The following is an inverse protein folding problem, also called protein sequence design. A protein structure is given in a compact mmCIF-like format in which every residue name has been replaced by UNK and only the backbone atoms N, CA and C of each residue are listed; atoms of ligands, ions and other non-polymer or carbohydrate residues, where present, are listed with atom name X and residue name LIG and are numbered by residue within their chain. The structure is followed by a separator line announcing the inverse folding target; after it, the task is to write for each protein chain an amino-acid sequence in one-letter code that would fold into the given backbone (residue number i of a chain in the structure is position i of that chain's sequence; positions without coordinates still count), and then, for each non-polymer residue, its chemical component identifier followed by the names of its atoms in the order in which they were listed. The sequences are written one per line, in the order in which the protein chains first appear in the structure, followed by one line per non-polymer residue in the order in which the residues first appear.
data_IF_464842141357
#
_entry.id   IF_464842141357
#
_cell.length_a   1.000
_cell.length_b   1.000
_cell.length_c   1.000
_cell.angle_alpha   90.00
_cell.angle_beta   90.00
_cell.angle_gamma   90.00
#
_symmetry.space_group_name_H-M   'P 1'
#
loop_
_entity.id
_entity.type
_entity.pdbx_description
1 polymer ?
#
# COMPACT_ATOMS: atom_id res chain seq x y z
N UNK A 1 17.44 28.48 -26.81
CA UNK A 1 17.07 27.89 -25.60
C UNK A 1 16.01 27.53 -26.19
N UNK A 2 16.02 25.99 -26.12
CA UNK A 2 14.92 24.76 -26.46
C UNK A 2 13.58 24.97 -25.56
N UNK A 3 12.68 25.80 -26.01
CA UNK A 3 11.21 25.55 -25.20
C UNK A 3 11.28 24.01 -24.75
N UNK A 4 11.04 24.06 -23.10
CA UNK A 4 10.52 22.79 -22.74
C UNK A 4 9.29 22.06 -23.51
N UNK A 5 9.33 20.79 -24.59
CA UNK A 5 8.81 20.48 -25.19
C UNK A 5 7.32 20.14 -24.45
N UNK A 6 6.13 20.55 -24.78
CA UNK A 6 4.86 19.55 -24.16
C UNK A 6 4.84 18.27 -24.36
N UNK A 7 4.60 17.45 -23.56
CA UNK A 7 4.36 15.69 -24.06
C UNK A 7 2.92 15.05 -24.08
N UNK A 8 2.34 15.91 -23.34
CA UNK A 8 0.67 15.37 -23.20
C UNK A 8 -0.53 16.84 -22.75
N UNK A 9 -1.77 17.56 -23.62
CA UNK A 9 -2.46 18.07 -23.48
C UNK A 9 -3.75 17.24 -23.02
N UNK A 10 -4.34 17.54 -22.05
CA UNK A 10 -5.97 16.92 -21.58
C UNK A 10 -6.78 18.33 -21.79
N UNK A 11 -7.66 17.90 -22.60
CA UNK A 11 -8.80 19.34 -22.99
C UNK A 11 -10.42 18.92 -22.54
N UNK A 12 -10.76 20.26 -22.21
CA UNK A 12 -12.57 19.96 -22.11
C UNK A 12 -12.62 19.01 -20.66
N UNK A 13 -11.46 18.97 -19.96
CA UNK A 13 -11.60 18.28 -18.57
C UNK A 13 -12.76 18.48 -17.38
N UNK A 14 -13.47 18.20 -16.62
CA UNK A 14 -13.64 18.41 -15.51
C UNK A 14 -12.72 17.68 -14.31
N UNK A 15 -12.02 18.27 -13.74
CA UNK A 15 -10.40 18.27 -13.29
C UNK A 15 -10.80 18.19 -11.67
N UNK A 16 -10.88 17.28 -10.87
CA UNK A 16 -10.92 17.20 -9.36
C UNK A 16 -9.92 17.27 -8.84
N UNK A 17 -9.39 18.12 -8.42
CA UNK A 17 -7.93 18.12 -8.04
C UNK A 17 -7.54 17.61 -6.73
N UNK A 18 -8.31 17.09 -5.92
CA UNK A 18 -8.28 16.49 -4.29
C UNK A 18 -7.45 17.58 -3.52
N UNK A 19 -7.75 18.38 -3.59
CA UNK A 19 -6.39 19.62 -2.24
C UNK A 19 -7.17 19.36 -1.40
N UNK A 20 -6.75 20.19 -0.25
CA UNK A 20 -7.54 20.59 1.17
C UNK A 20 -8.56 20.61 1.00
N UNK A 21 -8.86 22.18 0.09
CA UNK A 21 -10.37 22.33 -0.16
C UNK A 21 -11.44 22.27 -0.90
N UNK A 22 -11.14 20.70 -1.81
CA UNK A 22 -11.81 19.86 -2.97
C UNK A 22 -11.99 20.73 -4.43
N UNK A 23 -11.04 21.31 -4.66
CA UNK A 23 -11.30 22.14 -6.01
C UNK A 23 -11.46 21.67 -6.99
N UNK A 24 -12.67 22.23 -7.89
CA UNK A 24 -12.99 21.07 -9.44
C UNK A 24 -13.34 22.29 -10.28
N UNK A 25 -11.99 22.26 -11.50
CA UNK A 25 -12.27 22.90 -12.33
C UNK A 25 -12.76 22.33 -13.44
N UNK A 26 -13.53 23.34 -14.15
CA UNK A 26 -14.27 23.08 -15.28
C UNK A 26 -14.16 23.15 -16.38
N UNK A 27 -14.27 22.90 -17.62
CA UNK A 27 -13.87 23.38 -18.91
C UNK A 27 -12.19 23.10 -19.14
N UNK A 28 -11.47 22.62 -18.66
CA UNK A 28 -9.88 22.86 -17.90
C UNK A 28 -9.02 22.10 -19.20
N UNK A 29 -7.85 22.83 -19.33
CA UNK A 29 -7.01 22.20 -19.81
C UNK A 29 -5.75 21.94 -18.77
N UNK A 30 -5.35 20.72 -19.10
CA UNK A 30 -4.31 19.77 -18.29
C UNK A 30 -2.72 20.30 -18.99
N UNK A 31 -1.96 20.41 -18.91
CA UNK A 31 -0.63 20.08 -19.48
C UNK A 31 0.44 19.69 -18.97
N UNK A 32 1.40 18.65 -19.30
CA UNK A 32 2.03 18.18 -18.88
C UNK A 32 3.15 18.04 -19.68
N UNK A 33 4.59 18.11 -18.64
CA UNK A 33 5.55 18.44 -19.59
C UNK A 33 6.68 17.40 -20.15
N UNK A 34 7.34 17.03 -21.06
CA UNK A 34 8.40 16.05 -20.98
C UNK A 34 8.92 15.71 -20.09
N UNK A 35 9.16 15.76 -18.84
CA UNK A 35 9.60 15.46 -17.54
C UNK A 35 8.83 15.01 -16.74
N UNK A 36 7.02 14.91 -17.88
CA UNK A 36 6.57 13.78 -16.89
C UNK A 36 5.56 14.42 -15.95
N UNK A 37 5.93 16.16 -15.35
CA UNK A 37 5.38 17.03 -14.52
C UNK A 37 4.18 17.75 -15.16
N UNK A 38 2.89 18.12 -14.14
CA UNK A 38 1.88 18.72 -14.90
C UNK A 38 2.67 20.15 -14.47
N UNK A 39 2.72 20.60 -15.52
CA UNK A 39 3.06 22.14 -15.50
C UNK A 39 1.72 23.36 -15.28
N UNK A 40 0.74 23.26 -15.74
CA UNK A 40 -0.33 23.95 -15.85
C UNK A 40 -1.80 23.11 -15.60
N UNK A 41 -2.70 23.57 -14.72
CA UNK A 41 -4.23 23.53 -14.94
C UNK A 41 -4.96 25.00 -15.05
N UNK A 42 -5.75 24.87 -15.92
CA UNK A 42 -6.49 26.32 -15.84
C UNK A 42 -8.00 26.09 -16.72
N UNK A 43 -9.00 26.64 -16.53
CA UNK A 43 -9.94 26.62 -17.06
C UNK A 43 -10.16 27.27 -18.65
N UNK A 44 -10.54 26.32 -19.33
CA UNK A 44 -10.38 26.70 -20.70
C UNK A 44 -9.24 26.40 -21.26
N UNK A 45 -9.14 27.19 -22.77
CA UNK A 45 -7.95 26.82 -23.82
C UNK A 45 -6.82 27.50 -22.78
N UNK A 46 -5.50 26.68 -23.11
CA UNK A 46 -4.34 26.65 -22.70
C UNK A 46 -3.43 26.64 -24.06
N UNK A 47 -2.47 27.45 -23.77
CA UNK A 47 -1.58 27.31 -25.09
C UNK A 47 -0.45 26.31 -24.67
N UNK A 48 -0.06 25.19 -25.69
CA UNK A 48 0.86 23.90 -25.46
C UNK A 48 1.34 23.53 -26.86
N UNK A 49 2.42 22.87 -26.66
CA UNK A 49 3.28 22.31 -27.58
C UNK A 49 2.77 20.94 -28.31
N UNK A 50 1.87 20.35 -27.35
CA UNK A 50 1.83 18.79 -26.98
C UNK A 50 1.76 18.17 -28.10
N UNK A 51 2.59 17.46 -28.45
CA UNK A 51 2.04 16.25 -29.71
C UNK A 51 0.83 15.53 -29.28
N UNK A 52 0.42 15.42 -28.22
CA UNK A 52 -0.64 14.39 -28.09
C UNK A 52 -1.59 15.48 -27.18
N UNK A 53 -2.79 15.08 -28.00
CA UNK A 53 -3.89 16.13 -27.28
C UNK A 53 -5.41 14.63 -26.65
N UNK A 54 -5.63 14.75 -25.87
CA UNK A 54 -6.56 13.94 -25.31
C UNK A 54 -8.02 15.02 -24.94
N UNK A 55 -8.41 14.99 -25.75
CA UNK A 55 -10.19 15.78 -25.49
C UNK A 55 -10.98 15.11 -24.50
N UNK A 56 -11.10 15.38 -23.32
CA UNK A 56 -12.12 14.50 -22.06
C UNK A 56 -13.11 15.25 -21.87
N UNK A 57 -14.12 15.72 -23.09
CA UNK A 57 -15.30 16.28 -22.68
C UNK A 57 -16.13 15.00 -22.20
N UNK A 58 -16.43 15.39 -20.83
CA UNK A 58 -17.49 14.29 -20.54
C UNK A 58 -17.23 13.64 -19.43
N UNK A 59 -15.85 13.29 -19.24
CA UNK A 59 -15.00 12.55 -18.23
C UNK A 59 -14.56 13.36 -16.91
N UNK A 60 -13.92 12.87 -16.55
CA UNK A 60 -13.14 13.29 -15.28
C UNK A 60 -11.85 13.04 -15.20
N UNK A 61 -11.11 13.75 -14.62
CA UNK A 61 -9.61 13.49 -14.34
C UNK A 61 -9.22 14.26 -13.20
N UNK A 62 -8.80 13.16 -12.54
CA UNK A 62 -8.25 13.12 -11.08
C UNK A 62 -6.45 12.89 -10.59
N UNK A 63 -6.30 12.67 -10.03
CA UNK A 63 -5.22 12.07 -9.07
C UNK A 63 -5.41 10.40 -9.58
N UNK A 64 -4.34 10.01 -9.72
CA UNK A 64 -4.47 8.61 -10.23
C UNK A 64 -4.64 8.21 -8.55
N UNK A 65 -5.36 6.83 -8.71
CA UNK A 65 -5.52 6.20 -6.78
C UNK A 65 -4.37 5.27 -6.17
N UNK A 66 -3.96 5.74 -5.06
CA UNK A 66 -2.93 4.60 -4.57
C UNK A 66 -3.79 3.79 -3.52
N UNK A 67 -3.06 2.37 -3.95
CA UNK A 67 -3.47 1.46 -3.21
C UNK A 67 -2.63 1.25 -1.96
N UNK A 68 -2.31 1.73 -0.68
CA UNK A 68 -1.81 1.81 0.34
C UNK A 68 -1.00 0.38 0.63
N UNK A 69 -2.33 -0.73 0.50
CA UNK A 69 -1.61 -1.90 0.99
C UNK A 69 -2.26 -2.74 0.05
N UNK A 70 -1.54 -3.98 -0.83
CA UNK A 70 -2.23 -4.96 -1.54
C UNK A 70 -0.98 -6.03 -0.98
N UNK A 71 -1.61 -7.17 -1.63
CA UNK A 71 -0.35 -8.65 -1.89
C UNK A 71 -0.54 -8.91 -3.31
N UNK A 72 0.20 -8.04 -4.49
CA UNK A 72 -0.10 -8.24 -5.88
C UNK A 72 0.02 -9.67 -6.36
N UNK A 73 1.23 -10.71 -5.87
CA UNK A 73 1.37 -11.44 -5.92
C UNK A 73 0.13 -12.77 -5.90
N UNK A 74 -0.63 -12.53 -4.54
CA UNK A 74 -1.56 -13.23 -4.55
C UNK A 74 -3.00 -13.39 -5.68
N UNK A 75 -2.89 -12.49 -6.56
CA UNK A 75 -3.82 -12.88 -8.07
C UNK A 75 -4.34 -14.46 -8.13
N UNK A 76 -3.04 -15.01 -8.12
CA UNK A 76 -2.86 -16.39 -8.46
C UNK A 76 -4.33 -17.20 -7.40
N UNK A 77 -4.20 -16.71 -6.52
CA UNK A 77 -4.89 -17.65 -5.55
C UNK A 77 -6.48 -16.84 -5.31
N UNK A 78 -6.62 -16.41 -5.65
CA UNK A 78 -7.75 -15.26 -6.05
C UNK A 78 -8.93 -16.48 -5.72
N UNK A 79 -10.09 -16.03 -4.98
CA UNK A 79 -11.21 -17.19 -4.66
C UNK A 79 -10.72 -17.97 -3.63
N UNK A 80 -9.32 -18.38 -3.00
CA UNK A 80 -9.41 -19.57 -1.93
C UNK A 80 -9.42 -19.45 -0.60
N UNK A 81 -9.67 -17.90 -0.37
CA UNK A 81 -10.08 -18.26 1.23
C UNK A 81 -11.25 -17.56 1.16
N UNK A 82 -12.63 -17.87 0.19
CA UNK A 82 -13.83 -17.69 0.46
C UNK A 82 -14.11 -18.43 1.49
N UNK A 83 -15.31 -17.76 2.62
CA UNK A 83 -16.34 -18.51 3.63
C UNK A 83 -15.24 -19.04 5.24
N UNK A 84 -14.15 -18.64 5.09
CA UNK A 84 -13.49 -18.55 6.26
C UNK A 84 -13.19 -17.50 7.18
N UNK A 85 -12.31 -17.41 8.48
CA UNK A 85 -11.47 -16.56 9.05
C UNK A 85 -10.61 -16.55 8.81
N UNK A 86 -9.34 -15.09 9.49
CA UNK A 86 -8.23 -15.23 8.96
C UNK A 86 -7.48 -16.75 9.51
N UNK A 87 -7.47 -17.17 10.39
CA UNK A 87 -6.87 -18.33 10.89
C UNK A 87 -6.73 -19.40 9.18
N UNK A 88 -7.82 -19.57 9.73
CA UNK A 88 -8.27 -20.62 8.39
C UNK A 88 -8.21 -20.52 6.97
N UNK A 89 -8.36 -18.81 6.86
CA UNK A 89 -7.41 -18.52 5.62
C UNK A 89 -6.00 -18.46 5.42
N UNK A 90 -5.13 -18.03 6.60
CA UNK A 90 -3.75 -18.55 6.46
C UNK A 90 -3.31 -19.73 6.18
N UNK A 91 -4.15 -20.20 6.85
CA UNK A 91 -3.82 -22.72 7.23
C UNK A 91 -4.33 -22.50 5.79
N UNK A 92 -5.00 -22.39 4.66
CA UNK A 92 -4.99 -22.58 3.74
C UNK A 92 -4.12 -21.86 2.30
N UNK A 93 -4.13 -20.63 2.98
CA UNK A 93 -2.51 -19.90 1.71
C UNK A 93 -1.88 -20.74 1.64
N UNK A 94 -1.02 -20.55 3.21
CA UNK A 94 0.26 -20.82 3.63
C UNK A 94 1.14 -22.31 2.72
N UNK A 95 0.07 -23.42 2.54
CA UNK A 95 0.45 -24.26 1.84
C UNK A 95 0.22 -24.12 0.26
N UNK A 96 -0.56 -23.49 -0.59
CA UNK A 96 -0.87 -23.29 -1.73
C UNK A 96 0.23 -22.20 -1.81
N UNK A 97 0.73 -21.16 -1.41
CA UNK A 97 2.30 -20.47 -1.40
C UNK A 97 3.06 -21.24 -1.65
N UNK A 98 3.46 -21.91 -1.10
CA UNK A 98 4.42 -22.76 -0.78
C UNK A 98 4.77 -23.41 -2.00
N UNK A 99 3.54 -23.92 -2.62
CA UNK A 99 3.68 -25.10 -3.46
C UNK A 99 3.73 -24.32 -4.96
N UNK A 100 3.68 -22.99 -4.86
CA UNK A 100 3.65 -21.99 -6.55
C UNK A 100 4.64 -21.44 -6.43
N UNK A 101 5.20 -20.91 -5.14
CA UNK A 101 6.11 -19.40 -4.87
C UNK A 101 7.28 -19.55 -5.64
N UNK A 102 7.39 -18.72 -7.00
CA UNK A 102 8.94 -19.04 -7.54
C UNK A 102 8.85 -17.93 -7.97
N UNK A 103 10.04 -16.70 -8.62
CA UNK A 103 10.12 -15.95 -9.39
C UNK A 103 8.72 -15.46 -10.33
N UNK A 104 9.17 -16.41 -11.50
CA UNK A 104 8.11 -16.66 -12.22
C UNK A 104 6.61 -16.32 -12.26
N UNK A 105 6.15 -17.11 -11.19
CA UNK A 105 4.79 -17.33 -10.78
C UNK A 105 4.73 -15.94 -9.64
N UNK A 106 5.45 -15.16 -9.14
CA UNK A 106 5.16 -13.98 -8.45
C UNK A 106 5.26 -12.92 -9.68
N UNK A 107 5.93 -12.59 -10.96
CA UNK A 107 5.92 -11.79 -11.77
C UNK A 107 4.18 -12.07 -12.73
N UNK A 108 4.02 -13.39 -13.14
CA UNK A 108 2.48 -13.32 -13.70
C UNK A 108 1.62 -12.99 -12.66
N UNK A 109 1.77 -13.42 -11.49
CA UNK A 109 0.55 -12.94 -11.02
C UNK A 109 0.37 -11.35 -10.39
N UNK A 110 1.29 -10.71 -9.99
CA UNK A 110 1.91 -8.75 -9.53
C UNK A 110 1.75 -8.47 -11.60
N UNK A 111 2.04 -9.04 -12.36
CA UNK A 111 1.11 -9.14 -13.66
C UNK A 111 -0.25 -8.76 -13.82
N UNK A 112 -0.66 -9.38 -13.63
CA UNK A 112 -2.28 -9.52 -13.25
C UNK A 112 -2.73 -8.64 -12.45
N UNK A 113 -1.86 -8.63 -11.56
CA UNK A 113 -2.40 -7.55 -10.77
C UNK A 113 -2.38 -5.66 -11.07
N UNK A 114 -1.46 -5.35 -11.94
CA UNK A 114 -0.77 -4.33 -12.36
C UNK A 114 -1.82 -3.82 -13.58
N UNK A 115 -2.29 -5.01 -14.14
CA UNK A 115 -3.20 -4.94 -15.31
C UNK A 115 -5.01 -4.49 -14.15
N UNK A 116 -5.08 -5.24 -13.86
CA UNK A 116 -6.16 -4.98 -13.07
C UNK A 116 -6.39 -3.58 -12.25
N UNK A 117 -5.37 -3.31 -11.70
CA UNK A 117 -5.25 -1.77 -10.82
C UNK A 117 -4.95 -1.00 -11.96
N UNK A 118 -4.32 -0.19 -13.20
CA UNK A 118 -4.87 0.13 -14.04
C UNK A 118 -5.89 0.52 -14.74
N UNK A 119 -6.48 -0.55 -15.14
CA UNK A 119 -7.77 -0.36 -15.77
C UNK A 119 -9.26 -0.18 -14.51
N UNK A 120 -8.65 -0.48 -13.28
CA UNK A 120 -9.56 0.48 -12.45
C UNK A 120 -9.04 2.08 -12.16
N UNK A 121 -7.73 2.66 -12.70
CA UNK A 121 -7.33 3.73 -12.36
C UNK A 121 -6.53 3.95 -11.12
N UNK A 122 -5.77 2.62 -10.52
CA UNK A 122 -4.84 3.02 -9.27
C UNK A 122 -3.77 2.67 -10.43
N UNK A 123 -2.59 3.67 -10.01
CA UNK A 123 -1.44 4.28 -10.36
C UNK A 123 -0.45 3.80 -9.44
N UNK A 124 -0.92 3.58 -8.40
CA UNK A 124 0.47 3.34 -7.26
C UNK A 124 0.09 2.23 -6.52
N UNK A 125 0.53 1.55 -6.22
CA UNK A 125 0.62 0.35 -5.35
C UNK A 125 1.74 0.37 -4.31
N UNK A 126 0.93 -0.31 -2.90
CA UNK A 126 2.34 -0.69 -1.48
C UNK A 126 2.26 -2.10 -1.70
N UNK A 127 2.81 -2.93 -2.53
CA UNK A 127 3.07 -3.85 -1.97
C UNK A 127 3.83 -4.68 -0.80
N UNK A 128 2.79 -5.42 -0.08
CA UNK A 128 3.95 -6.70 0.41
C UNK A 128 3.68 -7.98 0.23
N UNK A 129 4.72 -8.46 -0.48
CA UNK A 129 4.91 -9.91 -0.83
C UNK A 129 6.27 -10.64 -1.17
N UNK A 130 6.68 -12.06 -1.75
CA UNK A 130 7.37 -12.16 -1.40
C UNK A 130 8.02 -12.03 -2.65
N UNK A 131 9.62 -12.48 -2.27
CA UNK A 131 10.50 -12.16 -3.99
C UNK A 131 10.13 -10.38 -4.50
N UNK A 132 10.15 -9.84 -3.53
CA UNK A 132 9.91 -8.02 -4.35
C UNK A 132 10.53 -7.59 -5.87
N UNK A 133 11.53 -8.34 -6.08
CA UNK A 133 12.13 -8.00 -7.53
C UNK A 133 11.25 -8.41 -8.33
N UNK A 134 10.57 -9.55 -8.43
CA UNK A 134 9.24 -9.80 -9.47
C UNK A 134 8.35 -8.14 -9.90
N UNK A 135 7.83 -7.81 -8.50
CA UNK A 135 7.14 -6.45 -8.85
C UNK A 135 7.84 -5.72 -9.42
N UNK A 136 9.03 -4.92 -9.05
CA UNK A 136 10.23 -4.41 -9.98
C UNK A 136 10.21 -4.51 -10.88
N UNK A 137 10.28 -5.43 -11.63
CA UNK A 137 10.37 -6.27 -13.05
C UNK A 137 8.83 -5.55 -13.77
N UNK A 138 8.13 -6.02 -12.99
CA UNK A 138 6.23 -5.73 -13.61
C UNK A 138 6.20 -3.67 -13.54
N UNK A 139 6.54 -3.55 -12.52
CA UNK A 139 6.97 -2.29 -11.88
C UNK A 139 7.42 -1.49 -13.54
N UNK A 140 8.68 -1.62 -13.76
CA UNK A 140 9.54 -1.40 -14.87
C UNK A 140 8.82 -1.36 -16.43
N UNK A 141 8.08 -2.91 -16.54
CA UNK A 141 7.28 -2.88 -17.91
C UNK A 141 5.38 -2.75 -17.77
N UNK A 142 5.22 -2.29 -16.64
CA UNK A 142 3.63 -1.46 -17.00
C UNK A 142 3.61 0.14 -16.90
N UNK A 143 4.67 0.39 -16.28
CA UNK A 143 5.05 1.88 -15.95
C UNK A 143 4.04 2.31 -14.54
N UNK A 144 3.82 1.41 -13.74
CA UNK A 144 2.95 1.83 -12.31
C UNK A 144 3.85 1.71 -11.88
N UNK A 145 3.57 2.58 -10.56
CA UNK A 145 3.99 2.84 -9.54
C UNK A 145 4.26 1.66 -8.19
N UNK A 146 5.17 1.14 -8.09
CA UNK A 146 4.96 -0.38 -7.42
C UNK A 146 6.17 0.18 -6.10
N UNK A 147 5.79 0.57 -5.10
CA UNK A 147 6.34 0.35 -3.77
C UNK A 147 6.03 -1.39 -2.52
N UNK A 148 7.74 -1.44 -2.56
CA UNK A 148 7.95 -2.61 -2.19
C UNK A 148 9.35 -2.99 -1.13
N UNK A 149 9.14 -3.98 -0.44
CA UNK A 149 10.15 -4.03 0.29
C UNK A 149 10.26 -5.76 0.74
N UNK A 150 11.72 -5.61 1.60
CA UNK A 150 11.42 -7.31 2.02
C UNK A 150 10.81 -7.69 2.88
N UNK A 151 10.01 -8.80 2.94
CA UNK A 151 9.39 -9.62 3.68
C UNK A 151 10.09 -10.20 5.37
N UNK A 152 9.40 -9.60 5.99
CA UNK A 152 10.52 -9.82 7.66
C UNK A 152 9.46 -10.87 8.50
N UNK A 153 10.21 -11.97 9.08
CA UNK A 153 9.87 -12.38 10.00
C UNK A 153 10.68 -13.82 9.78
N UNK A 154 10.02 -14.58 11.60
CA UNK A 154 10.81 -15.22 12.17
C UNK A 154 10.82 -16.94 11.40
N UNK A 155 9.70 -16.85 11.00
CA UNK A 155 9.01 -18.86 10.75
C UNK A 155 9.34 -18.53 9.00
N UNK A 156 9.64 -19.98 9.27
CA UNK A 156 10.70 -20.16 7.45
C UNK A 156 9.28 -19.31 6.50
N UNK A 157 7.70 -19.16 6.98
CA UNK A 157 7.07 -18.92 5.93
C UNK A 157 6.74 -19.66 4.55
N UNK A 158 6.23 -19.27 3.75
CA UNK A 158 6.05 -19.30 2.40
C UNK A 158 7.46 -19.55 1.74
N UNK A 159 8.57 -18.24 1.24
CA UNK A 159 9.47 -18.17 1.12
C UNK A 159 10.49 -18.48 2.48
N UNK A 160 11.32 -20.29 2.66
CA UNK A 160 12.02 -20.73 3.81
C UNK A 160 13.25 -20.15 3.57
N UNK A 161 13.37 -18.69 4.23
CA UNK A 161 14.56 -18.44 4.69
C UNK A 161 14.75 -17.59 6.15
N UNK A 162 15.54 -18.06 6.55
CA UNK A 162 15.85 -17.70 8.01
C UNK A 162 16.00 -16.48 8.13
N UNK A 163 15.67 -15.94 9.26
CA UNK A 163 15.76 -14.29 9.57
C UNK A 163 17.01 -14.14 9.30
N UNK A 164 18.18 -14.17 9.65
CA UNK A 164 19.57 -13.95 9.51
C UNK A 164 19.64 -13.56 7.78
N UNK A 165 19.23 -14.64 7.31
CA UNK A 165 19.45 -13.99 5.53
C UNK A 165 18.47 -12.57 5.23
N UNK A 166 16.93 -12.69 5.73
CA UNK A 166 16.17 -11.72 5.85
C UNK A 166 16.60 -10.87 5.95
N UNK A 167 17.38 -10.25 6.84
CA UNK A 167 18.13 -9.32 7.35
C UNK A 167 19.22 -8.85 6.72
N UNK A 168 20.10 -9.58 6.04
CA UNK A 168 20.99 -9.60 5.45
C UNK A 168 21.19 -9.28 4.31
N UNK A 169 19.53 -9.36 3.82
CA UNK A 169 19.05 -9.32 1.93
C UNK A 169 18.37 -7.57 2.38
N UNK A 170 17.68 -7.55 3.58
CA UNK A 170 17.00 -6.12 3.64
C UNK A 170 17.90 -5.12 3.53
N UNK A 171 19.01 -5.24 3.88
CA UNK A 171 20.50 -4.44 3.93
C UNK A 171 20.56 -4.09 2.86
N UNK A 172 21.04 -5.16 2.03
CA UNK A 172 21.46 -5.30 0.47
C UNK A 172 20.53 -4.49 -0.11
N UNK A 173 19.16 -4.97 0.19
CA UNK A 173 17.78 -4.11 -0.38
C UNK A 173 18.49 -2.68 -0.27
N UNK A 174 18.23 -2.19 0.82
CA UNK A 174 18.16 -0.73 1.12
C UNK A 174 19.48 0.27 0.16
N UNK A 175 20.45 -0.69 0.26
CA UNK A 175 21.68 -0.21 0.01
C UNK A 175 22.08 0.17 -1.09
N UNK A 176 21.65 -1.02 -2.22
CA UNK A 176 21.19 -0.86 -3.65
C UNK A 176 20.10 0.05 -4.13
N UNK A 177 19.24 0.64 -3.30
CA UNK A 177 18.04 0.69 -4.19
C UNK A 177 17.95 2.04 -4.63
N UNK A 178 18.87 2.74 -4.66
CA UNK A 178 18.68 3.61 -5.95
C UNK A 178 19.61 3.46 -7.58
N UNK A 179 19.94 2.71 -6.60
CA UNK A 179 21.45 1.93 -8.16
C UNK A 179 20.05 1.00 -8.76
N UNK A 180 19.35 -0.31 -8.25
CA UNK A 180 18.39 -0.78 -8.83
C UNK A 180 17.25 0.15 -9.75
N UNK A 181 16.84 1.06 -9.06
CA UNK A 181 15.65 2.56 -9.28
C UNK A 181 16.46 2.49 -10.91
N UNK A 182 17.72 2.94 -10.70
CA UNK A 182 18.25 3.36 -11.59
C UNK A 182 18.37 2.43 -13.25
N UNK A 183 19.16 1.22 -12.51
CA UNK A 183 19.17 -0.03 -13.77
C UNK A 183 17.86 -0.54 -14.04
N UNK A 184 16.48 -0.47 -13.16
CA UNK A 184 15.18 -0.76 -14.01
C UNK A 184 14.53 0.29 -14.49
N UNK A 185 15.23 1.19 -14.67
CA UNK A 185 14.67 2.77 -15.48
C UNK A 185 13.03 2.60 -14.97
N UNK A 186 12.78 2.68 -13.47
CA UNK A 186 11.62 2.58 -12.76
C UNK A 186 11.00 4.30 -13.30
N UNK A 187 9.78 4.42 -12.84
CA UNK A 187 9.34 5.53 -12.60
C UNK A 187 9.43 6.48 -11.85
N UNK A 188 10.86 7.74 -12.21
CA UNK A 188 11.33 8.63 -10.90
C UNK A 188 10.67 9.33 -10.41
N UNK A 189 11.58 9.64 -9.49
CA UNK A 189 11.04 10.01 -7.98
C UNK A 189 10.51 9.66 -6.79
N UNK A 190 9.70 8.56 -6.19
CA UNK A 190 9.20 8.24 -5.20
C UNK A 190 9.62 7.28 -4.28
N UNK A 191 11.19 6.81 -4.43
CA UNK A 191 11.95 6.09 -3.33
C UNK A 191 10.96 4.91 -3.22
N UNK A 192 10.90 3.77 -4.22
CA UNK A 192 10.05 3.31 -4.10
C UNK A 192 10.49 2.12 -3.40
N UNK A 193 11.58 1.52 -2.90
CA UNK A 193 12.76 0.65 -2.42
C UNK A 193 12.64 0.97 -1.69
N UNK A 194 12.66 1.96 -0.49
CA UNK A 194 12.97 2.53 0.32
C UNK A 194 12.01 2.11 1.58
N UNK A 195 12.00 0.78 1.21
CA UNK A 195 10.67 0.34 2.51
C UNK A 195 11.16 -1.25 2.80
N UNK A 196 10.93 -1.30 4.50
CA UNK A 196 10.84 -2.48 5.07
C UNK A 196 9.82 -2.99 5.16
N UNK A 197 9.16 -4.66 5.12
CA UNK A 197 8.08 -4.93 6.12
C UNK A 197 8.14 -5.91 6.48
N UNK A 198 8.45 -5.85 7.88
CA UNK A 198 7.85 -6.55 9.07
C UNK A 198 6.45 -7.14 8.59
N UNK A 199 6.14 -8.31 8.80
CA UNK A 199 4.81 -9.03 8.41
C UNK A 199 3.86 -8.45 9.70
N UNK A 200 4.14 -8.74 10.77
CA UNK A 200 3.76 -8.04 11.91
C UNK A 200 4.42 -8.87 13.41
N UNK A 201 3.80 -8.47 14.40
CA UNK A 201 4.60 -8.36 15.74
C UNK A 201 4.46 -9.30 16.19
N UNK A 202 3.68 -10.29 15.95
CA UNK A 202 3.26 -11.57 16.23
C UNK A 202 4.23 -12.72 15.88
N UNK A 203 4.46 -12.17 14.92
CA UNK A 203 5.93 -13.02 13.79
C UNK A 203 7.56 -12.44 14.55
N UNK A 204 7.40 -11.53 15.11
CA UNK A 204 8.76 -10.88 15.31
C UNK A 204 8.92 -10.74 16.37
N UNK A 205 10.00 -11.15 17.66
CA UNK A 205 10.56 -10.97 18.94
C UNK A 205 10.79 -9.19 18.84
N UNK A 206 11.41 -8.70 20.06
CA UNK A 206 11.84 -7.74 19.90
C UNK A 206 13.03 -7.10 19.34
N UNK A 207 14.03 -8.36 19.47
CA UNK A 207 15.20 -8.33 19.42
C UNK A 207 15.51 -8.01 17.55
N UNK A 208 14.45 -8.67 16.90
CA UNK A 208 14.35 -8.76 15.47
C UNK A 208 14.06 -7.12 15.19
N UNK A 209 13.29 -6.86 15.70
CA UNK A 209 12.26 -5.45 15.59
C UNK A 209 13.07 -4.21 15.75
N UNK A 210 14.09 -4.28 17.12
CA UNK A 210 14.92 -3.41 17.02
C UNK A 210 15.75 -3.15 16.34
N UNK A 211 16.07 -4.56 15.46
CA UNK A 211 17.34 -4.75 14.75
C UNK A 211 16.87 -4.46 13.21
N UNK A 212 15.66 -4.10 12.53
CA UNK A 212 14.77 -3.32 11.62
C UNK A 212 14.52 -2.21 11.92
N UNK A 213 14.36 -1.79 12.94
CA UNK A 213 14.34 0.17 13.34
C UNK A 213 15.80 0.56 13.38
N UNK A 214 16.97 0.24 13.70
CA UNK A 214 18.33 0.49 13.31
C UNK A 214 18.90 0.42 11.89
N UNK A 215 18.29 -0.47 11.36
CA UNK A 215 18.36 -0.59 9.77
C UNK A 215 17.49 0.33 8.99
N UNK A 216 16.27 0.83 9.06
CA UNK A 216 15.38 1.46 8.88
C UNK A 216 15.76 3.16 8.98
N UNK A 217 16.10 3.20 10.35
CA UNK A 217 16.89 4.42 10.79
C UNK A 217 18.14 4.81 10.44
N UNK A 218 18.63 3.87 9.80
CA UNK A 218 20.33 3.85 8.46
C UNK A 218 19.99 4.53 7.78
N UNK A 219 19.15 3.95 6.48
CA UNK A 219 19.01 4.11 5.35
C UNK A 219 17.52 5.16 5.24
N UNK A 220 16.65 5.72 6.25
CA UNK A 220 15.69 6.63 6.45
C UNK A 220 14.68 6.12 5.62
N UNK A 221 14.82 4.16 5.83
CA UNK A 221 13.30 3.66 5.19
C UNK A 221 12.00 3.52 5.90
N UNK A 222 11.01 3.14 5.25
CA UNK A 222 9.78 3.53 5.32
C UNK A 222 9.35 2.28 6.27
N UNK A 223 8.11 1.90 7.26
CA UNK A 223 7.58 0.52 7.67
C UNK A 223 6.40 0.78 6.95
N UNK A 224 6.20 -1.29 6.34
CA UNK A 224 4.88 -0.97 5.99
C UNK A 224 4.53 -2.33 7.13
N UNK A 225 2.95 -2.55 7.98
CA UNK A 225 3.06 -4.30 8.80
C UNK A 225 1.68 -3.86 9.02
N UNK A 226 1.10 -5.33 9.12
CA UNK A 226 -0.45 -5.98 9.25
C UNK A 226 -0.22 -5.16 11.45
N UNK A 227 -1.17 -4.80 11.54
CA UNK A 227 -1.59 -4.12 12.91
C UNK A 227 -2.84 -4.13 13.33
N UNK A 228 -2.92 -4.63 14.60
CA UNK A 228 -4.55 -5.04 14.85
C UNK A 228 -5.58 -5.54 14.25
N UNK A 229 -5.43 -6.23 13.64
CA UNK A 229 -6.15 -6.89 12.59
C UNK A 229 -7.48 -7.71 13.30
N UNK A 230 -6.98 -8.77 14.01
CA UNK A 230 -7.71 -9.76 14.39
C UNK A 230 -8.12 -9.84 16.12
N UNK A 231 -9.02 -9.98 16.56
CA UNK A 231 -8.82 -10.77 17.75
C UNK A 231 -7.67 -11.67 18.25
N UNK A 232 -7.69 -12.79 17.40
CA UNK A 232 -6.86 -13.44 17.63
C UNK A 232 -5.38 -13.00 17.01
N UNK A 233 -4.91 -12.03 16.40
CA UNK A 233 -3.48 -11.36 16.68
C UNK A 233 -3.60 -10.50 17.86
N UNK A 234 -3.94 -9.95 18.21
CA UNK A 234 -4.55 -9.31 19.58
C UNK A 234 -3.96 -10.65 20.15
N UNK A 235 -4.02 -11.34 20.44
CA UNK A 235 -4.26 -12.28 21.46
C UNK A 235 -2.67 -12.90 21.55
N UNK A 236 -2.27 -13.34 20.30
CA UNK A 236 -0.88 -13.81 20.13
C UNK A 236 0.11 -12.79 20.43
N UNK A 237 -0.16 -11.25 19.68
CA UNK A 237 0.86 -10.60 20.38
C UNK A 237 1.00 -10.32 21.95
N UNK A 238 -0.28 -9.95 22.34
CA UNK A 238 -0.45 -10.13 23.79
C UNK A 238 0.55 -11.06 24.50
N UNK A 239 0.42 -12.41 24.09
CA UNK A 239 1.10 -13.34 24.82
C UNK A 239 2.77 -13.19 24.80
N UNK A 240 3.30 -13.01 23.10
CA UNK A 240 4.25 -12.91 23.30
C UNK A 240 5.42 -11.81 23.51
N UNK A 241 4.18 -10.67 23.62
CA UNK A 241 5.21 -9.31 23.89
C UNK A 241 4.90 -8.81 25.28
N UNK A 242 4.31 -9.63 26.37
CA UNK A 242 4.51 -9.27 27.72
C UNK A 242 2.90 -8.67 27.95
N UNK A 243 1.40 -8.65 27.15
CA UNK A 243 0.17 -8.30 27.38
C UNK A 243 0.35 -6.92 26.75
N UNK A 244 1.25 -6.30 25.46
CA UNK A 244 1.06 -5.13 24.60
C UNK A 244 0.63 -5.40 24.03
N UNK A 245 -0.36 -4.22 23.09
CA UNK A 245 -0.82 -4.40 21.91
C UNK A 245 0.00 -4.30 20.43
N UNK A 246 -0.32 -4.55 19.50
CA UNK A 246 1.06 -4.62 18.24
C UNK A 246 1.40 -2.87 18.21
N UNK A 247 0.56 -1.92 18.40
CA UNK A 247 0.89 -0.43 18.38
C UNK A 247 1.82 0.20 19.31
N UNK A 248 1.36 -0.77 20.60
CA UNK A 248 3.06 -0.18 21.59
C UNK A 248 3.94 -1.15 21.39
N UNK A 249 4.05 -2.24 20.80
CA UNK A 249 5.03 -2.92 20.36
C UNK A 249 6.23 -2.30 19.33
N UNK A 250 5.64 -1.28 18.43
CA UNK A 250 6.18 -0.71 16.99
C UNK A 250 6.77 0.69 18.15
N UNK A 251 5.75 0.74 19.10
CA UNK A 251 6.23 2.18 19.07
C UNK A 251 7.65 1.74 20.18
N UNK A 252 7.56 1.30 21.14
CA UNK A 252 8.65 0.72 22.10
C UNK A 252 10.03 0.46 21.05
N UNK A 253 9.75 -0.36 19.64
CA UNK A 253 10.77 -0.93 19.07
C UNK A 253 11.12 0.23 18.25
N UNK A 254 10.71 1.63 18.14
CA UNK A 254 10.51 3.27 17.42
C UNK A 254 10.16 2.79 15.84
N UNK A 255 9.64 1.46 15.95
CA UNK A 255 8.91 1.22 14.04
C UNK A 255 7.78 2.30 13.86
N UNK A 256 7.26 2.48 15.03
CA UNK A 256 5.86 3.35 14.80
C UNK A 256 6.00 4.46 13.81
N UNK A 257 6.91 4.89 14.14
CA UNK A 257 7.00 6.60 13.76
C UNK A 257 7.58 6.60 11.99
N UNK A 258 6.05 7.25 11.17
CA UNK A 258 5.80 7.76 9.77
C UNK A 258 5.80 6.14 9.20
N UNK A 259 5.14 4.97 9.98
CA UNK A 259 4.68 3.70 9.47
C UNK A 259 3.29 4.02 8.91
N UNK A 260 3.29 2.99 7.60
CA UNK A 260 1.72 2.70 7.35
C UNK A 260 1.71 0.97 7.65
N UNK A 261 0.48 0.87 8.81
CA UNK A 261 -0.46 0.12 9.22
C UNK A 261 -1.29 -0.59 8.63
N UNK A 262 -1.51 -1.83 7.93
CA UNK A 262 -2.30 -2.08 7.42
C UNK A 262 -3.36 -2.53 8.13
N UNK A 263 -5.18 -2.63 8.20
CA UNK A 263 -5.79 -2.92 8.83
C UNK A 263 -6.20 -1.99 9.57
N UNK A 264 -6.10 -2.13 11.18
CA UNK A 264 -6.30 -0.87 12.53
C UNK A 264 -7.61 -1.30 13.07
N UNK A 265 -8.12 -2.59 12.78
CA UNK A 265 -9.49 -3.15 12.93
C UNK A 265 -9.75 -3.13 14.47
N UNK A 266 -8.84 -3.63 15.85
CA UNK A 266 -8.97 -3.55 17.08
C UNK A 266 -8.24 -2.49 17.89
N UNK A 267 -8.11 -1.30 17.53
CA UNK A 267 -7.19 -0.02 17.86
C UNK A 267 -8.14 0.07 19.01
N UNK A 268 -7.40 0.36 20.54
CA UNK A 268 -8.30 0.85 21.45
C UNK A 268 -7.44 2.67 21.32
N UNK A 269 -8.36 3.24 22.31
CA UNK A 269 -8.40 4.78 22.05
C UNK A 269 -6.54 5.54 22.65
N UNK A 270 -5.86 4.75 23.53
CA UNK A 270 -3.85 4.71 23.31
C UNK A 270 -3.65 4.32 22.14
N UNK A 271 -3.94 3.33 21.53
CA UNK A 271 -2.97 2.65 20.42
C UNK A 271 -3.25 3.90 19.32
N UNK A 272 -5.25 4.50 19.09
CA UNK A 272 -5.02 5.84 18.50
C UNK A 272 -4.41 6.89 18.98
N UNK A 273 -4.33 7.50 19.66
CA UNK A 273 -3.30 8.28 20.63
C UNK A 273 -1.63 8.19 20.18
N UNK A 274 -1.74 7.05 20.36
CA UNK A 274 0.02 6.83 19.86
C UNK A 274 0.23 6.55 18.19
N UNK A 275 -0.74 6.35 17.41
CA UNK A 275 -0.62 6.51 15.92
C UNK A 275 -0.50 8.05 15.61
N UNK A 276 -1.78 8.93 16.40
CA UNK A 276 -1.65 10.14 15.45
C UNK A 276 -0.08 10.68 16.58
N UNK A 277 0.18 10.53 17.14
CA UNK A 277 1.77 10.91 18.25
C UNK A 277 2.87 10.81 17.32
N UNK A 278 2.87 9.32 16.32
CA UNK A 278 4.14 9.27 15.57
C UNK A 278 4.00 9.72 14.35
N UNK A 279 2.77 10.08 14.12
CA UNK A 279 2.42 10.02 12.65
C UNK A 279 2.29 8.91 11.49
N UNK A 280 2.12 8.12 12.45
CA UNK A 280 1.52 6.74 11.66
C UNK A 280 0.37 6.91 10.60
N UNK A 281 -0.14 6.37 9.36
CA UNK A 281 -0.73 6.20 8.68
C UNK A 281 -1.46 4.60 8.55
N UNK A 282 -2.75 4.83 8.85
CA UNK A 282 -3.76 3.57 8.88
C UNK A 282 -4.13 3.44 7.27
N UNK A 283 -4.15 2.04 7.16
CA UNK A 283 -4.94 1.54 5.56
C UNK A 283 -5.68 1.15 6.05
N UNK A 284 -6.88 1.62 5.73
CA UNK A 284 -8.20 0.63 6.09
C UNK A 284 -8.51 -0.01 4.71
N UNK A 285 -8.60 -1.43 4.50
CA UNK A 285 -8.64 -2.67 3.99
C UNK A 285 -10.14 -3.04 4.36
N UNK A 286 -11.27 -1.99 3.84
CA UNK A 286 -12.51 -3.08 4.01
C UNK A 286 -12.78 -4.02 3.27
N UNK A 287 -13.06 -4.44 2.13
CA UNK A 287 -13.09 -5.57 1.91
C UNK A 287 -12.61 -6.68 2.18
N UNK A 288 -11.45 -6.99 2.34
CA UNK A 288 -10.57 -7.88 3.79
C UNK A 288 -11.38 -7.97 4.88
N UNK A 289 -11.60 -7.10 5.65
CA UNK A 289 -11.57 -6.91 7.15
C UNK A 289 -13.58 -7.82 6.85
N UNK A 290 -14.12 -7.30 6.14
CA UNK A 290 -15.30 -7.71 6.40
C UNK A 290 -15.75 -9.26 5.57
N UNK A 291 -15.11 -9.38 4.48
CA UNK A 291 -14.97 -10.81 3.72
C UNK A 291 -14.03 -12.17 5.19
N UNK A 292 -13.12 -11.36 5.90
CA UNK A 292 -13.03 -12.53 6.82
C UNK A 292 -13.17 -12.24 8.12
N UNK A 293 -14.04 -11.48 8.09
CA UNK A 293 -15.01 -11.14 9.71
C UNK A 293 -14.01 -10.74 10.52
N UNK A 294 -13.13 -10.28 10.17
CA UNK A 294 -11.72 -9.55 11.15
C UNK A 294 -12.44 -8.38 12.02
N UNK A 295 -13.45 -7.25 11.52
CA UNK A 295 -14.45 -6.46 12.28
C UNK A 295 -14.25 -5.13 11.56
N UNK A 296 -15.00 -4.07 11.94
CA UNK A 296 -15.01 -2.82 11.22
C UNK A 296 -13.86 -1.74 12.22
N UNK A 297 -12.52 -1.04 10.99
CA UNK A 297 -11.59 -0.20 11.59
C UNK A 297 -12.47 1.14 11.81
N UNK A 298 -12.03 1.83 13.17
CA UNK A 298 -12.69 3.35 13.65
C UNK A 298 -11.89 4.30 13.36
N UNK A 299 -12.55 4.00 11.50
CA UNK A 299 -11.95 5.23 10.69
C UNK A 299 -12.02 6.79 11.27
N UNK A 300 -13.27 6.90 11.32
CA UNK A 300 -14.12 8.12 12.24
C UNK A 300 -12.90 8.66 13.31
N UNK A 301 -12.74 8.00 14.23
CA UNK A 301 -12.12 8.10 15.68
C UNK A 301 -10.47 8.96 14.72
N UNK A 302 -10.13 7.73 14.27
CA UNK A 302 -8.80 8.26 13.74
C UNK A 302 -8.33 9.33 13.19
N UNK A 303 -9.60 9.50 11.90
CA UNK A 303 -9.76 10.77 11.52
C UNK A 303 -9.95 12.36 12.59
N UNK A 304 -10.65 11.76 13.47
CA UNK A 304 -10.74 12.97 14.47
C UNK A 304 -9.67 13.67 15.12
N UNK A 305 -8.68 12.38 15.26
CA UNK A 305 -7.20 12.50 16.48
C UNK A 305 -6.24 12.76 15.13
N UNK A 306 -6.66 13.10 14.23
CA UNK A 306 -5.39 13.42 13.32
C UNK A 306 -4.51 12.66 12.46
N UNK A 307 -5.28 11.19 12.29
CA UNK A 307 -4.18 10.51 11.95
C UNK A 307 -4.56 10.17 10.93
N UNK A 308 -3.60 10.06 9.72
CA UNK A 308 -3.69 10.35 8.22
C UNK A 308 -4.16 8.44 8.18
N UNK A 309 -5.61 8.39 7.25
CA UNK A 309 -5.72 7.37 6.71
C UNK A 309 -6.17 6.84 5.08
N UNK A 310 -5.71 6.12 4.42
CA UNK A 310 -5.46 5.33 3.49
C UNK A 310 -6.44 4.45 3.29
N UNK A 311 -6.85 4.04 1.76
CA UNK A 311 -7.09 2.64 1.31
C UNK A 311 -6.09 1.90 0.65
N UNK A 312 -6.73 0.64 1.54
CA UNK A 312 -6.28 -0.83 0.20
C UNK A 312 -6.85 -1.85 0.11
N UNK A 313 -6.47 -2.29 -0.51
CA UNK A 313 -7.42 -3.61 -1.52
C UNK A 313 -6.88 -4.87 -0.61
N UNK A 314 -5.72 -4.99 0.36
CA UNK A 314 -5.38 -6.16 0.60
C UNK A 314 -4.69 -7.27 -0.53
N UNK A 315 -4.71 -8.47 -0.32
CA UNK A 315 -4.56 -9.19 -1.29
C UNK A 315 -5.78 -9.88 -1.78
N UNK A 316 -6.04 -10.23 -3.14
CA UNK A 316 -7.07 -10.80 -3.86
C UNK A 316 -7.41 -12.11 -3.40
N UNK A 317 -6.75 -12.83 -2.73
CA UNK A 317 -7.04 -13.90 -1.71
C UNK A 317 -8.69 -13.46 -0.76
N UNK A 318 -8.16 -12.75 0.02
CA UNK A 318 -8.85 -12.59 0.96
C UNK A 318 -9.94 -11.20 0.77
N UNK A 319 -10.17 -10.50 -0.80
CA UNK A 319 -10.77 -9.42 -0.98
C UNK A 319 -11.27 -9.34 -2.47
N UNK A 320 -10.21 -10.73 -3.18
CA UNK A 320 -11.23 -11.16 -4.24
C UNK A 320 -10.98 -9.97 -5.75
N UNK A 321 -10.63 -9.12 -5.47
CA UNK A 321 -10.44 -7.76 -6.52
C UNK A 321 -9.30 -6.79 -5.93
N UNK A 322 -9.18 -6.35 -7.14
CA UNK A 322 -8.02 -5.11 -6.55
C UNK A 322 -9.06 -3.65 -7.08
N UNK A 323 -10.21 -3.76 -6.20
CA UNK A 323 -10.77 -2.53 -6.59
C UNK A 323 -10.98 -1.05 -5.81
N UNK A 324 -10.26 0.01 -5.66
CA UNK A 324 -10.23 0.96 -4.95
C UNK A 324 -11.73 1.64 -5.08
N UNK A 325 -12.63 1.37 -6.25
CA UNK A 325 -13.66 2.12 -5.93
C UNK A 325 -14.58 1.45 -4.74
N UNK A 326 -14.77 0.01 -5.05
CA UNK A 326 -15.52 -0.77 -3.91
C UNK A 326 -14.95 -0.72 -2.68
N UNK A 327 -13.65 -0.51 -2.37
CA UNK A 327 -13.14 0.17 -1.08
C UNK A 327 -13.65 1.57 -0.43
N UNK A 328 -13.00 2.37 -1.18
CA UNK A 328 -14.03 3.84 -1.25
C UNK A 328 -15.75 3.38 -0.39
N UNK A 329 -16.35 3.16 -1.66
CA UNK A 329 -17.97 2.24 -0.80
C UNK A 329 -18.20 2.04 0.14
N UNK A 330 -17.44 0.93 0.79
CA UNK A 330 -17.41 0.15 1.58
C UNK A 330 -17.15 0.98 3.05
N UNK A 331 -15.84 1.67 2.64
CA UNK A 331 -15.48 2.65 3.81
C UNK A 331 -16.53 3.47 4.17
N UNK A 332 -16.72 4.07 2.91
CA UNK A 332 -18.06 5.38 3.07
C UNK A 332 -19.20 4.82 4.09
N UNK A 333 -19.42 3.40 3.93
CA UNK A 333 -21.31 3.46 4.45
C UNK A 333 -20.60 2.51 5.31
N UNK A 334 -20.05 1.85 5.37
CA UNK A 334 -19.58 1.25 7.11
C UNK A 334 -19.63 2.44 8.43
N UNK A 335 -18.52 3.32 8.28
CA UNK A 335 -18.24 3.87 9.04
C UNK A 335 -19.79 4.64 9.43
N UNK A 336 -20.82 5.33 8.65
CA UNK A 336 -21.65 5.64 8.73
C UNK A 336 -22.68 4.54 9.86
N UNK A 337 -22.59 3.72 9.46
CA UNK A 337 -23.45 2.40 10.12
C UNK A 337 -22.89 1.92 11.53
N UNK A 338 -21.17 2.06 11.48
CA UNK A 338 -21.38 1.87 12.93
C UNK A 338 -21.02 2.79 13.99
N UNK A 339 -20.71 4.26 13.46
CA UNK A 339 -21.14 5.16 13.99
C UNK A 339 -22.28 5.83 14.31
N UNK A 340 -23.51 5.08 13.35
CA UNK A 340 -24.93 5.60 13.99
C UNK A 340 -25.31 6.87 13.28
N UNK A 341 -24.57 7.46 12.48
CA UNK A 341 -24.38 8.79 11.58
C UNK A 341 -24.20 9.07 10.31
N UNK A 342 -25.68 9.45 9.54
CA UNK A 342 -25.77 9.17 8.18
C UNK A 342 -25.20 9.44 7.41
#
# INVERSE_FOLDING_TARGET
MSTPQDLLAITHACVVTIDAVGTIVNDATIVVGADRKIRAIAAGALDHTAPTVIDAKGGIVMPGMINAHTHMGMTLFRGLGDDMNLEDFLGRLMPAEIAVLSHDAVVAGTELAALESLLGGITTALDMYYLPDAALEVAARSGMRIHCGPNLLESDGPEPLPIAKRMAWANEWLTDSQKREQELSLPNGFDSLNWLSPHSTYLLGEEHLNQISALAKQHGAHIHVHAAETVGEMSLVSKRHNGRTPIQVLADTQLLTNAVLAHGVHLNDADIAMIAQHGATVTHCPASNYKLASGTARIVELHKQGVNVALGTDGPASGNDIDLWLAMRLAGYVQKTATSDP
#
